data_IF_035379816505
#
_entry.id   IF_035379816505
#
_cell.length_a   1.000
_cell.length_b   1.000
_cell.length_c   1.000
_cell.angle_alpha   90.00
_cell.angle_beta   90.00
_cell.angle_gamma   90.00
#
_symmetry.space_group_name_H-M   'P 1'
#
loop_
_entity.id
_entity.type
_entity.pdbx_description
1 polymer ?
#
# COMPACT_ATOMS: atom_id res chain seq x y z
N UNK A 1 32.10 48.88 4.19
CA UNK A 1 31.56 47.47 3.62
C UNK A 1 31.54 46.90 2.45
N UNK A 2 32.95 46.04 2.12
CA UNK A 2 32.77 45.44 0.58
C UNK A 2 32.50 43.59 1.09
N UNK A 3 31.18 43.40 0.90
CA UNK A 3 30.99 42.19 1.24
C UNK A 3 31.78 41.79 -0.04
N UNK A 4 32.77 41.23 0.30
CA UNK A 4 33.48 40.04 -0.38
C UNK A 4 32.42 38.98 -0.59
N UNK A 5 31.74 38.21 -1.26
CA UNK A 5 31.49 36.82 -1.41
C UNK A 5 32.62 36.18 -2.00
N UNK A 6 32.50 35.57 -1.34
CA UNK A 6 34.00 34.60 -0.66
C UNK A 6 34.56 32.88 -1.61
N UNK A 7 33.11 32.59 -2.07
CA UNK A 7 32.78 31.12 -2.49
C UNK A 7 32.75 31.22 -3.74
N UNK A 8 33.54 29.99 -4.65
CA UNK A 8 34.31 29.62 -5.61
C UNK A 8 32.64 29.29 -6.37
N UNK A 9 32.57 29.06 -7.39
CA UNK A 9 31.39 28.68 -8.34
C UNK A 9 30.71 27.16 -7.87
N UNK A 10 31.96 26.60 -7.74
CA UNK A 10 31.53 24.70 -7.54
C UNK A 10 31.43 24.51 -6.13
N UNK A 11 31.52 25.80 -5.23
CA UNK A 11 31.08 25.72 -3.60
C UNK A 11 30.02 26.41 -3.58
N UNK A 12 29.34 26.99 -4.20
CA UNK A 12 27.61 27.56 -4.29
C UNK A 12 27.19 26.69 -5.31
N UNK A 13 27.15 25.69 -6.39
CA UNK A 13 26.43 24.35 -6.87
C UNK A 13 26.61 23.06 -5.88
N UNK A 14 27.64 23.09 -5.17
CA UNK A 14 27.52 22.22 -4.09
C UNK A 14 26.25 22.32 -2.57
N UNK A 15 26.71 23.76 -2.59
CA UNK A 15 25.88 24.46 -1.74
C UNK A 15 24.11 24.55 -1.90
N UNK A 16 23.85 24.17 -3.39
CA UNK A 16 22.51 23.99 -3.53
C UNK A 16 22.23 23.27 -4.33
N UNK A 17 23.15 21.91 -4.21
CA UNK A 17 23.09 20.39 -4.37
C UNK A 17 22.75 20.16 -2.70
N UNK A 18 23.42 20.13 -1.86
CA UNK A 18 22.99 20.25 -0.23
C UNK A 18 21.51 20.86 0.17
N UNK A 19 21.24 21.84 -0.30
CA UNK A 19 20.03 22.50 -0.10
C UNK A 19 18.88 21.56 -0.67
N UNK A 20 18.95 21.02 -2.02
CA UNK A 20 18.27 20.45 -2.61
C UNK A 20 18.01 18.72 -2.00
N UNK A 21 19.04 18.68 -2.06
CA UNK A 21 18.90 17.09 -1.09
C UNK A 21 18.15 17.33 0.68
N UNK A 22 18.22 18.43 1.01
CA UNK A 22 17.10 19.10 2.25
C UNK A 22 16.19 19.41 1.91
N UNK A 23 15.96 19.27 0.65
CA UNK A 23 14.18 19.74 0.22
C UNK A 23 13.97 18.23 -0.18
N UNK A 24 14.40 17.83 -0.93
CA UNK A 24 13.91 16.47 -1.33
C UNK A 24 13.40 15.70 -0.42
N UNK A 25 12.12 14.90 -0.56
CA UNK A 25 11.55 13.49 0.36
C UNK A 25 12.18 12.33 -0.17
N UNK A 26 12.47 12.06 -0.96
CA UNK A 26 12.92 11.09 -2.51
C UNK A 26 14.21 10.66 -1.88
N UNK A 27 14.37 9.37 -1.99
CA UNK A 27 15.79 8.77 -1.27
C UNK A 27 17.00 8.72 -2.75
N UNK A 28 16.51 8.54 -3.74
CA UNK A 28 16.92 8.56 -4.86
C UNK A 28 17.66 9.89 -5.12
N UNK A 29 16.73 11.27 -5.13
CA UNK A 29 16.65 12.13 -5.25
C UNK A 29 17.82 12.97 -4.66
N UNK A 30 17.84 12.50 -3.42
CA UNK A 30 19.02 12.94 -2.42
C UNK A 30 19.85 12.46 -2.39
N UNK A 31 20.34 11.03 -2.99
CA UNK A 31 21.69 10.50 -3.28
C UNK A 31 22.12 11.28 -4.76
N UNK A 32 21.16 11.48 -5.70
CA UNK A 32 21.94 12.29 -6.75
C UNK A 32 22.00 13.70 -6.47
N UNK A 33 21.25 14.43 -6.04
CA UNK A 33 21.99 15.66 -5.12
C UNK A 33 23.39 15.55 -4.24
N UNK A 34 23.47 15.14 -3.43
CA UNK A 34 24.51 14.51 -2.96
C UNK A 34 25.95 14.00 -3.66
N UNK A 35 25.82 13.56 -4.51
CA UNK A 35 26.56 12.76 -5.35
C UNK A 35 26.84 14.11 -6.33
N UNK A 36 26.16 15.09 -6.72
CA UNK A 36 26.68 16.40 -7.63
C UNK A 36 27.05 17.40 -6.65
N UNK A 37 26.50 17.12 -5.28
CA UNK A 37 27.21 18.58 -4.12
C UNK A 37 28.79 17.95 -4.21
N UNK A 38 28.97 17.01 -3.97
CA UNK A 38 30.73 16.00 -3.44
C UNK A 38 31.13 16.10 -4.90
N UNK A 39 30.81 16.00 -5.92
CA UNK A 39 31.64 16.01 -7.75
C UNK A 39 31.88 17.24 -7.72
N UNK A 40 31.27 18.58 -7.00
CA UNK A 40 31.70 19.52 -6.95
C UNK A 40 32.63 20.32 -6.04
N UNK A 41 32.52 19.56 -5.06
CA UNK A 41 33.60 19.77 -4.43
C UNK A 41 34.94 19.20 -4.46
N UNK A 42 35.01 18.08 -5.20
CA UNK A 42 35.85 17.41 -5.85
C UNK A 42 36.16 18.36 -6.18
N UNK A 43 35.69 18.73 -7.40
CA UNK A 43 36.05 19.99 -8.72
C UNK A 43 36.82 21.24 -7.93
N UNK A 44 36.30 21.65 -7.02
CA UNK A 44 36.90 22.80 -5.98
C UNK A 44 38.13 22.36 -5.80
N UNK A 45 38.44 20.70 -4.91
CA UNK A 45 39.22 20.97 -4.63
C UNK A 45 40.70 20.45 -5.38
N UNK A 46 40.31 19.94 -7.31
CA UNK A 46 40.84 19.65 -8.00
C UNK A 46 41.41 20.58 -8.80
N UNK A 47 40.75 22.28 -8.95
CA UNK A 47 40.88 23.37 -9.91
C UNK A 47 41.22 24.35 -9.01
N UNK A 48 40.85 24.27 -7.87
CA UNK A 48 40.91 25.20 -7.12
C UNK A 48 40.01 26.24 -6.91
N UNK A 49 39.86 27.50 -6.71
CA UNK A 49 39.07 28.84 -6.26
C UNK A 49 38.95 29.76 -7.44
N UNK A 50 38.52 29.34 -9.14
CA UNK A 50 38.68 29.91 -10.11
C UNK A 50 38.13 31.19 -10.13
N UNK A 51 37.83 32.15 -9.43
CA UNK A 51 37.21 33.63 -9.20
C UNK A 51 38.37 34.58 -8.32
N UNK A 52 39.26 33.98 -7.66
CA UNK A 52 40.08 34.49 -7.22
C UNK A 52 41.44 34.31 -7.15
N UNK A 53 42.48 33.94 -8.33
CA UNK A 53 43.78 33.68 -8.68
C UNK A 53 44.69 35.18 -7.07
N UNK A 54 44.25 35.86 -7.21
CA UNK A 54 45.24 36.72 -6.49
C UNK A 54 45.17 36.31 -4.49
N UNK A 55 44.46 35.23 -4.39
CA UNK A 55 44.48 34.99 -3.10
C UNK A 55 45.09 33.45 -2.87
N UNK A 56 45.46 33.03 -4.02
CA UNK A 56 45.57 31.36 -4.45
C UNK A 56 46.93 31.40 -4.68
N UNK A 57 47.97 30.23 -3.59
CA UNK A 57 48.83 29.94 -4.49
C UNK A 57 48.82 28.59 -5.11
N UNK A 58 48.94 28.84 -6.45
CA UNK A 58 48.90 27.88 -7.41
C UNK A 58 49.38 26.46 -7.16
N UNK A 59 50.40 26.29 -6.18
CA UNK A 59 50.71 25.40 -6.26
C UNK A 59 50.27 24.40 -5.11
N UNK A 60 48.97 24.83 -4.24
CA UNK A 60 48.44 24.37 -2.96
C UNK A 60 46.76 23.51 -3.42
N UNK A 61 46.94 22.00 -3.22
CA UNK A 61 46.19 21.44 -3.48
C UNK A 61 45.11 21.11 -1.86
N UNK A 62 44.22 20.97 -1.88
CA UNK A 62 43.68 20.80 -1.01
C UNK A 62 43.42 19.38 -0.82
N UNK A 63 44.45 18.19 -0.37
CA UNK A 63 44.31 16.85 -0.04
C UNK A 63 43.38 16.14 0.47
N UNK A 64 43.00 17.11 1.92
CA UNK A 64 41.95 16.32 2.94
C UNK A 64 40.71 16.50 1.77
N UNK A 65 40.27 17.44 1.34
CA UNK A 65 38.97 18.13 0.65
C UNK A 65 38.36 17.15 -0.74
N UNK A 66 39.90 17.01 -1.20
CA UNK A 66 39.74 15.94 -1.84
C UNK A 66 39.61 14.20 -1.77
N UNK A 67 40.60 13.76 -0.76
CA UNK A 67 40.09 12.38 -0.10
C UNK A 67 38.89 12.44 0.48
N UNK A 68 38.24 13.61 1.44
CA UNK A 68 36.78 13.07 1.45
C UNK A 68 35.85 13.40 0.49
N UNK A 69 36.17 13.99 -0.69
CA UNK A 69 34.94 13.93 -1.78
C UNK A 69 35.03 12.91 -2.34
N UNK A 70 36.15 12.09 -2.43
CA UNK A 70 35.97 10.52 -3.09
C UNK A 70 35.12 9.97 -2.47
N UNK A 71 35.76 9.60 -0.86
CA UNK A 71 34.86 8.80 -0.25
C UNK A 71 33.70 8.75 0.07
N UNK A 72 32.92 10.24 0.34
CA UNK A 72 31.77 10.32 0.17
C UNK A 72 31.15 10.03 -1.08
N UNK A 73 31.81 10.76 -2.78
CA UNK A 73 31.16 10.07 -4.00
C UNK A 73 31.07 8.72 -4.17
N UNK A 74 32.00 7.94 -3.68
CA UNK A 74 31.70 6.25 -3.99
C UNK A 74 30.65 6.18 -3.41
N UNK A 75 30.12 6.35 -1.97
CA UNK A 75 28.91 5.81 -1.21
C UNK A 75 28.50 6.28 -1.05
N UNK A 76 27.63 7.79 -1.58
CA UNK A 76 26.78 8.01 -2.85
C UNK A 76 26.67 7.59 -3.70
N UNK A 77 27.24 7.53 -4.56
CA UNK A 77 27.06 6.90 -5.81
C UNK A 77 26.51 5.33 -6.27
N UNK A 78 27.29 4.66 -5.25
CA UNK A 78 27.17 3.27 -5.50
C UNK A 78 25.57 3.24 -4.87
N UNK A 79 24.91 4.24 -3.52
CA UNK A 79 23.86 4.10 -3.39
C UNK A 79 23.01 4.40 -4.26
N UNK A 80 23.26 5.74 -5.19
CA UNK A 80 22.34 5.79 -5.92
C UNK A 80 21.84 5.16 -7.32
N UNK A 81 23.17 4.19 -7.77
CA UNK A 81 23.39 3.08 -8.37
C UNK A 81 22.54 1.82 -8.26
N UNK A 82 22.22 1.50 -6.65
CA UNK A 82 21.62 0.64 -6.39
C UNK A 82 19.75 1.01 -6.78
N UNK A 83 19.82 2.49 -5.53
CA UNK A 83 18.54 2.84 -5.81
C UNK A 83 17.85 3.21 -7.42
N UNK A 84 18.65 3.60 -8.31
CA UNK A 84 18.24 3.35 -9.94
C UNK A 84 18.05 1.93 -10.02
N UNK A 85 18.61 1.07 -10.11
CA UNK A 85 18.53 -0.44 -10.31
C UNK A 85 17.30 -0.93 -9.75
N UNK A 86 16.52 -0.69 -8.86
CA UNK A 86 15.74 -1.40 -7.74
C UNK A 86 14.05 -0.52 -8.87
N UNK A 87 14.59 0.16 -9.05
CA UNK A 87 13.05 1.42 -9.93
C UNK A 87 13.26 0.90 -11.06
N UNK A 88 14.18 -0.75 -11.69
CA UNK A 88 13.51 -1.30 -13.08
C UNK A 88 12.66 -2.15 -13.02
N UNK A 89 11.98 -1.90 -14.21
CA UNK A 89 10.51 -2.76 -14.09
C UNK A 89 10.86 -4.04 -14.33
N UNK A 90 9.88 -4.79 -13.33
CA UNK A 90 9.75 -5.96 -13.42
C UNK A 90 8.13 -6.68 -14.32
N UNK A 91 8.69 -7.38 -14.93
CA UNK A 91 7.97 -7.86 -15.60
C UNK A 91 6.75 -9.67 -15.40
N UNK A 92 5.99 -9.66 -15.13
CA UNK A 92 5.00 -10.75 -14.83
C UNK A 92 4.36 -11.39 -15.21
N UNK A 93 4.15 -12.71 -15.31
CA UNK A 93 3.25 -13.29 -16.61
C UNK A 93 1.57 -12.98 -16.09
N UNK A 94 0.76 -13.60 -16.69
CA UNK A 94 -0.62 -12.49 -16.28
C UNK A 94 -1.09 -13.30 -14.99
N UNK A 95 -0.63 -14.61 -14.52
CA UNK A 95 -0.82 -15.25 -12.95
C UNK A 95 -0.12 -14.74 -11.89
N UNK A 96 1.29 -14.36 -12.48
CA UNK A 96 2.18 -13.73 -11.54
C UNK A 96 1.35 -12.29 -11.19
N UNK A 97 0.89 -11.78 -12.37
CA UNK A 97 0.33 -10.09 -12.15
C UNK A 97 -1.27 -10.15 -11.41
N UNK A 98 -2.25 -11.28 -11.70
CA UNK A 98 -2.84 -11.54 -10.77
C UNK A 98 -2.92 -11.59 -9.80
N UNK A 99 -1.74 -12.65 -8.66
CA UNK A 99 -1.63 -12.46 -7.26
C UNK A 99 -0.97 -11.15 -7.21
N UNK A 100 -0.03 -10.61 -7.80
CA UNK A 100 0.37 -9.15 -7.65
C UNK A 100 -0.81 -8.40 -7.10
N UNK A 101 -1.88 -8.03 -7.87
CA UNK A 101 -3.14 -7.64 -7.57
C UNK A 101 -3.69 -7.47 -6.62
N UNK A 102 -3.87 -8.59 -6.01
CA UNK A 102 -4.81 -8.89 -4.73
C UNK A 102 -3.84 -8.67 -3.21
N UNK A 103 -1.92 -8.82 -3.59
CA UNK A 103 -1.36 -8.00 -2.77
C UNK A 103 -1.24 -5.96 -2.71
N UNK A 104 -1.32 -5.78 -3.81
CA UNK A 104 -1.50 -4.32 -4.32
C UNK A 104 -2.68 -3.93 -3.88
N UNK A 105 -4.07 -4.22 -3.76
CA UNK A 105 -5.00 -3.65 -3.40
C UNK A 105 -5.11 -4.09 -2.13
N UNK A 106 -4.96 -5.13 -1.32
CA UNK A 106 -4.58 -5.27 0.02
C UNK A 106 -3.74 -4.99 1.33
N UNK A 107 -2.70 -5.07 0.60
CA UNK A 107 -1.83 -3.64 1.29
C UNK A 107 -0.66 -2.86 0.07
N UNK A 108 -0.90 -2.74 -0.96
CA UNK A 108 -0.01 -1.55 -1.71
C UNK A 108 1.24 -2.26 -1.66
N UNK A 109 1.77 -3.66 -2.07
CA UNK A 109 2.60 -4.04 -2.52
C UNK A 109 3.29 -3.53 -3.61
N UNK A 110 4.22 -3.07 -3.69
CA UNK A 110 5.25 -2.96 -5.35
C UNK A 110 5.43 -4.36 -6.30
N UNK A 111 5.47 -4.36 -7.33
CA UNK A 111 5.61 -5.14 -8.18
C UNK A 111 7.09 -5.39 -7.92
N UNK A 112 7.61 -5.02 -7.47
CA UNK A 112 9.29 -5.29 -7.24
C UNK A 112 9.26 -6.46 -6.12
N UNK A 113 8.78 -5.68 -5.00
CA UNK A 113 8.66 -6.02 -3.88
C UNK A 113 7.84 -8.05 -3.71
N UNK A 114 6.76 -7.52 -4.35
CA UNK A 114 6.23 -8.76 -4.61
C UNK A 114 7.16 -10.05 -5.58
N UNK A 115 7.56 -9.62 -6.34
CA UNK A 115 8.86 -10.25 -7.23
C UNK A 115 9.79 -10.94 -6.59
N UNK A 116 10.28 -9.90 -5.96
CA UNK A 116 11.12 -10.73 -4.69
C UNK A 116 11.01 -11.42 -3.36
N UNK A 117 9.99 -11.31 -3.19
CA UNK A 117 9.42 -11.86 -1.96
C UNK A 117 8.48 -12.66 -1.54
N UNK A 118 7.80 -13.00 -2.99
CA UNK A 118 5.85 -13.97 -3.16
C UNK A 118 6.62 -14.63 -4.16
N UNK A 119 6.98 -14.19 -5.68
CA UNK A 119 7.07 -14.48 -6.71
C UNK A 119 7.99 -15.75 -7.07
N UNK A 120 9.15 -15.64 -6.63
CA UNK A 120 9.83 -16.55 -6.67
C UNK A 120 9.93 -17.98 -6.05
N UNK A 121 8.98 -17.76 -5.11
CA UNK A 121 8.59 -19.29 -4.42
C UNK A 121 6.68 -19.83 -5.31
N UNK A 122 6.29 -19.42 -5.98
CA UNK A 122 5.31 -19.27 -6.09
C UNK A 122 5.22 -20.01 -7.43
N UNK A 123 4.27 -21.33 -7.41
CA UNK A 123 4.36 -22.13 -9.26
C UNK A 123 2.94 -22.28 -9.58
N UNK A 124 2.66 -21.85 -10.52
CA UNK A 124 1.32 -21.91 -10.85
C UNK A 124 0.83 -23.28 -11.34
N UNK A 125 0.00 -23.79 -10.89
CA UNK A 125 -0.26 -25.27 -11.45
C UNK A 125 -1.66 -25.42 -12.08
N UNK A 126 -1.76 -26.50 -12.85
CA UNK A 126 -3.18 -26.45 -13.43
C UNK A 126 -4.05 -27.99 -13.15
N UNK A 127 -5.08 -27.75 -12.97
CA UNK A 127 -5.60 -29.42 -12.33
C UNK A 127 -6.81 -29.41 -13.22
N UNK A 128 -6.82 -30.50 -13.91
CA UNK A 128 -7.99 -31.13 -14.91
C UNK A 128 -9.10 -31.51 -13.70
N UNK A 129 -10.41 -31.97 -14.60
CA UNK A 129 -11.76 -32.07 -13.26
C UNK A 129 -11.33 -33.32 -12.78
N UNK A 130 -11.61 -33.42 -11.79
CA UNK A 130 -11.32 -34.75 -10.57
C UNK A 130 -10.00 -34.93 -10.31
N UNK A 131 -9.19 -34.19 -10.68
CA UNK A 131 -7.68 -34.67 -10.67
C UNK A 131 -7.52 -33.43 -8.74
N UNK A 132 -6.36 -34.37 -8.08
CA UNK A 132 -6.16 -34.25 -6.52
C UNK A 132 -5.18 -33.08 -6.77
N UNK A 133 -5.51 -32.10 -5.84
CA UNK A 133 -4.49 -30.93 -5.56
C UNK A 133 -3.81 -31.52 -4.02
N UNK A 134 -2.46 -31.49 -4.21
CA UNK A 134 -1.73 -31.61 -2.79
C UNK A 134 -1.66 -30.94 -2.06
N UNK A 135 -2.42 -31.08 -1.24
CA UNK A 135 -2.68 -30.02 -0.01
C UNK A 135 -1.50 -30.49 1.32
N UNK A 136 -0.96 -31.35 1.17
CA UNK A 136 -0.08 -32.15 2.23
C UNK A 136 1.51 -31.36 2.24
N UNK A 137 1.92 -30.75 1.18
CA UNK A 137 3.17 -30.67 0.94
C UNK A 137 3.07 -28.97 0.32
N UNK A 138 2.06 -28.35 -0.10
CA UNK A 138 1.85 -26.78 -0.72
C UNK A 138 0.72 -26.46 0.30
N UNK A 139 1.08 -24.75 0.37
CA UNK A 139 0.01 -23.84 0.81
C UNK A 139 -0.75 -23.30 -0.84
N UNK A 140 -1.68 -23.08 -1.00
CA UNK A 140 -2.39 -23.42 -2.27
C UNK A 140 -3.85 -22.24 -2.07
N UNK A 141 -3.54 -21.38 -2.89
CA UNK A 141 -4.28 -20.63 -3.04
C UNK A 141 -5.50 -20.51 -4.57
N UNK A 142 -6.84 -20.58 -4.82
CA UNK A 142 -7.40 -20.51 -5.83
C UNK A 142 -7.37 -19.31 -6.64
N UNK A 143 -6.68 -19.91 -7.63
CA UNK A 143 -7.02 -18.28 -8.51
C UNK A 143 -8.33 -18.66 -9.38
N UNK A 144 -8.18 -19.53 -10.49
CA UNK A 144 -9.49 -19.69 -11.17
C UNK A 144 -10.32 -21.35 -11.24
N UNK A 145 -11.56 -21.51 -11.27
CA UNK A 145 -12.47 -22.66 -11.26
C UNK A 145 -12.60 -23.05 -9.72
N UNK A 146 -13.16 -24.18 -9.72
CA UNK A 146 -13.84 -24.80 -8.67
C UNK A 146 -13.69 -25.82 -8.25
N UNK A 147 -13.36 -25.87 -6.17
CA UNK A 147 -12.36 -26.93 -5.57
C UNK A 147 -12.79 -27.44 -4.88
N UNK A 148 -13.71 -28.74 -4.55
CA UNK A 148 -14.05 -29.51 -3.54
C UNK A 148 -13.36 -29.83 -2.40
N UNK A 149 -13.22 -29.24 -1.25
CA UNK A 149 -12.61 -29.49 -0.18
C UNK A 149 -12.95 -30.36 0.89
N UNK A 150 -12.58 -31.54 1.09
CA UNK A 150 -13.20 -32.77 2.18
C UNK A 150 -11.89 -32.37 3.37
N UNK A 151 -12.73 -32.46 4.32
CA UNK A 151 -12.21 -32.02 5.75
C UNK A 151 -12.40 -33.75 6.22
N UNK A 152 -11.72 -34.31 6.05
CA UNK A 152 -11.76 -35.94 7.25
C UNK A 152 -11.20 -35.98 8.65
N UNK A 153 -11.75 -36.70 9.33
CA UNK A 153 -10.77 -37.56 10.61
C UNK A 153 -11.65 -38.98 11.00
N UNK A 154 -10.27 -39.96 10.91
CA UNK A 154 -10.10 -41.19 11.13
C UNK A 154 -11.17 -41.56 10.59
N UNK A 155 -10.71 -40.98 8.66
CA UNK A 155 -11.41 -41.79 7.68
C UNK A 155 -12.48 -41.50 7.45
N UNK A 156 -13.41 -40.73 8.36
CA UNK A 156 -15.06 -40.08 7.63
C UNK A 156 -14.93 -38.66 7.70
N UNK A 157 -15.89 -38.37 6.75
CA UNK A 157 -15.56 -37.12 6.23
C UNK A 157 -16.30 -36.06 6.69
N UNK A 158 -16.01 -35.32 7.82
CA UNK A 158 -17.09 -34.37 8.76
C UNK A 158 -17.46 -33.02 7.73
N UNK A 159 -16.49 -32.74 7.23
CA UNK A 159 -16.59 -31.61 6.27
C UNK A 159 -16.42 -31.67 4.74
N UNK A 160 -17.70 -31.25 3.53
CA UNK A 160 -17.37 -31.22 2.18
C UNK A 160 -17.58 -29.86 1.76
N UNK A 161 -16.57 -28.91 1.37
CA UNK A 161 -17.21 -27.55 1.01
C UNK A 161 -16.96 -27.26 -0.42
N UNK A 162 -17.03 -26.67 -1.11
CA UNK A 162 -17.15 -25.71 -2.54
C UNK A 162 -16.39 -24.61 -2.27
N UNK A 163 -14.83 -24.70 -3.06
CA UNK A 163 -14.12 -23.42 -2.92
C UNK A 163 -14.06 -22.80 -4.28
N UNK A 164 -14.04 -21.50 -4.08
CA UNK A 164 -13.46 -20.69 -5.56
C UNK A 164 -12.62 -19.93 -5.31
N UNK A 165 -12.48 -19.02 -6.47
CA UNK A 165 -11.15 -17.98 -6.61
C UNK A 165 -11.07 -16.99 -5.57
N UNK A 166 -9.86 -16.69 -5.00
CA UNK A 166 -9.70 -16.81 -3.09
C UNK A 166 -9.84 -16.68 -2.39
N UNK A 167 -9.93 -18.24 -2.34
CA UNK A 167 -9.73 -19.41 -1.22
C UNK A 167 -8.36 -19.94 -0.95
N UNK A 168 -8.01 -19.80 0.54
CA UNK A 168 -7.23 -20.40 0.76
C UNK A 168 -6.93 -21.86 1.16
N UNK A 169 -5.77 -23.07 0.93
CA UNK A 169 -5.93 -24.07 1.87
C UNK A 169 -4.57 -24.25 2.76
N UNK A 170 -4.90 -24.37 3.93
CA UNK A 170 -3.77 -24.86 5.21
C UNK A 170 -3.21 -23.11 6.12
N UNK A 171 -4.30 -22.42 5.96
CA UNK A 171 -4.29 -21.38 6.52
C UNK A 171 -3.12 -21.43 7.78
N UNK A 172 -3.26 -22.86 8.23
CA UNK A 172 -2.08 -23.03 9.29
C UNK A 172 -0.99 -22.77 9.36
N UNK A 173 -0.38 -23.13 8.07
CA UNK A 173 1.58 -23.06 7.33
C UNK A 173 1.74 -22.10 7.33
N UNK A 174 0.79 -21.19 7.17
CA UNK A 174 1.20 -19.36 7.32
C UNK A 174 2.11 -19.09 8.65
N UNK A 175 1.73 -19.70 9.96
CA UNK A 175 2.01 -19.74 11.24
C UNK A 175 1.99 -18.42 11.87
N UNK A 176 0.57 -17.56 11.38
CA UNK A 176 -0.12 -16.32 11.85
C UNK A 176 -0.78 -16.37 13.26
N UNK A 177 -1.28 -17.76 13.48
CA UNK A 177 -2.28 -17.64 14.97
C UNK A 177 -1.22 -18.36 15.67
N UNK A 178 -1.32 -17.98 16.88
CA UNK A 178 -0.32 -18.16 18.17
C UNK A 178 -1.16 -19.61 19.06
N UNK A 179 -2.12 -20.32 18.52
CA UNK A 179 -2.32 -21.26 19.47
C UNK A 179 -2.28 -22.69 18.20
N UNK A 180 -1.11 -23.02 19.25
CA UNK A 180 -0.84 -24.39 19.05
C UNK A 180 -1.54 -25.13 19.54
N UNK A 181 -2.93 -24.73 20.07
CA UNK A 181 -4.07 -25.96 20.96
C UNK A 181 -4.15 -26.82 19.73
N UNK A 182 -4.02 -28.29 20.20
CA UNK A 182 -3.74 -29.27 19.44
C UNK A 182 -4.70 -29.89 18.92
N UNK A 183 -4.83 -28.72 17.91
CA UNK A 183 -6.22 -28.84 16.94
C UNK A 183 -5.98 -30.85 16.34
N UNK A 184 -6.78 -31.70 16.72
CA UNK A 184 -6.57 -33.11 16.18
C UNK A 184 -5.99 -32.87 14.36
N UNK A 185 -5.20 -33.75 14.26
CA UNK A 185 -4.87 -33.47 12.70
C UNK A 185 -5.86 -33.66 12.10
N UNK A 186 -6.56 -32.68 11.33
CA UNK A 186 -7.73 -32.87 10.41
C UNK A 186 -6.58 -33.33 8.84
N UNK A 187 -7.46 -34.32 8.38
CA UNK A 187 -6.75 -34.43 6.76
C UNK A 187 -7.47 -33.95 6.58
N UNK A 188 -7.02 -32.98 5.50
CA UNK A 188 -7.29 -32.13 4.33
C UNK A 188 -7.58 -32.82 2.94
N UNK A 189 -8.37 -33.02 2.30
CA UNK A 189 -7.92 -33.44 0.60
C UNK A 189 -8.76 -32.14 -0.15
N UNK A 190 -8.21 -31.97 -1.38
CA UNK A 190 -8.50 -30.88 -2.38
C UNK A 190 -8.79 -32.01 -3.81
N UNK A 191 -9.41 -31.25 -4.41
CA UNK A 191 -10.13 -31.85 -6.06
C UNK A 191 -10.65 -30.75 -6.48
N UNK A 192 -10.09 -30.68 -8.29
CA UNK A 192 -10.87 -30.10 -9.06
C UNK A 192 -11.83 -30.62 -9.31
N UNK A 193 -12.86 -29.43 -9.75
CA UNK A 193 -14.37 -29.78 -9.90
C UNK A 193 -14.78 -28.89 -11.29
N UNK A 194 -13.52 -28.54 -11.94
CA UNK A 194 -13.97 -27.76 -12.89
C UNK A 194 -12.86 -28.76 -13.67
N UNK A 195 -13.41 -27.56 -15.36
CA UNK A 195 -12.58 -28.82 -16.76
C UNK A 195 -10.90 -28.29 -16.18
N UNK A 196 -10.89 -26.50 -15.64
CA UNK A 196 -9.81 -26.20 -15.72
C UNK A 196 -9.33 -25.77 -14.35
N UNK A 197 -8.98 -26.23 -13.29
CA UNK A 197 -8.47 -24.99 -11.87
C UNK A 197 -7.28 -25.12 -11.89
N UNK A 198 -7.06 -23.61 -12.09
CA UNK A 198 -5.87 -23.13 -11.71
C UNK A 198 -5.34 -22.85 -10.50
N UNK A 199 -4.42 -23.02 -9.69
CA UNK A 199 -3.94 -22.49 -8.35
C UNK A 199 -2.67 -22.29 -8.13
N UNK A 200 -2.74 -21.37 -7.45
CA UNK A 200 -0.57 -20.65 -6.95
C UNK A 200 -0.58 -21.57 -5.66
N UNK A 201 0.64 -22.15 -5.79
CA UNK A 201 1.34 -23.21 -4.83
C UNK A 201 2.50 -22.53 -4.43
N UNK A 202 2.46 -22.77 -2.87
CA UNK A 202 3.47 -22.65 -2.11
C UNK A 202 4.33 -23.78 -1.72
N UNK A 203 5.95 -23.93 -1.10
CA UNK A 203 6.09 -24.69 -0.40
C UNK A 203 5.78 -24.28 0.79
N UNK A 204 5.32 -25.36 1.51
CA UNK A 204 4.87 -25.24 2.78
C UNK A 204 6.15 -24.58 3.69
N UNK A 205 7.00 -25.21 3.68
CA UNK A 205 8.49 -25.17 4.36
C UNK A 205 8.55 -23.65 3.77
N UNK A 206 8.26 -23.02 2.78
CA UNK A 206 8.31 -21.49 2.29
C UNK A 206 7.70 -20.58 2.71
N UNK A 207 6.38 -20.73 2.97
CA UNK A 207 5.23 -19.84 3.02
C UNK A 207 5.04 -19.57 4.52
N UNK A 208 5.65 -20.25 5.43
CA UNK A 208 5.65 -19.38 6.72
C UNK A 208 7.25 -18.61 7.01
N UNK A 209 8.27 -18.67 6.35
CA UNK A 209 9.12 -17.48 6.40
C UNK A 209 8.67 -16.24 5.14
N UNK A 210 8.06 -16.96 4.24
CA UNK A 210 7.33 -15.51 2.99
C UNK A 210 6.07 -14.57 4.43
N UNK A 211 5.77 -15.27 5.12
CA UNK A 211 4.30 -14.53 5.28
C UNK A 211 4.84 -13.86 6.58
N UNK A 212 5.89 -14.24 7.30
CA UNK A 212 6.22 -13.35 8.59
C UNK A 212 7.50 -12.17 8.02
N UNK A 213 7.82 -12.27 6.41
CA UNK A 213 8.40 -11.12 6.26
C UNK A 213 7.55 -9.95 6.36
N UNK A 214 8.71 -8.38 6.89
CA UNK A 214 7.80 -7.25 7.24
C UNK A 214 6.74 -6.35 6.30
N UNK A 215 7.47 -6.82 5.00
CA UNK A 215 6.52 -6.37 3.85
C UNK A 215 5.77 -6.63 3.53
N UNK A 216 5.39 -8.05 3.24
CA UNK A 216 4.13 -8.96 3.02
C UNK A 216 3.25 -9.26 4.21
N UNK A 217 3.70 -9.53 5.58
CA UNK A 217 3.26 -9.64 6.83
C UNK A 217 1.74 -9.70 6.94
N UNK A 218 1.42 -8.33 6.48
CA UNK A 218 -0.08 -7.45 6.93
C UNK A 218 -0.76 -8.09 5.73
N UNK A 219 -0.58 -7.94 4.26
CA UNK A 219 -1.26 -8.59 3.25
C UNK A 219 -1.88 -10.14 3.49
N UNK A 220 -0.58 -11.01 3.88
CA UNK A 220 -1.18 -12.38 4.48
C UNK A 220 -2.18 -12.45 5.65
N UNK A 221 -1.71 -11.37 6.85
CA UNK A 221 -2.96 -11.59 7.70
C UNK A 221 -3.86 -10.72 7.13
N UNK A 222 -3.90 -9.94 6.48
CA UNK A 222 -5.37 -9.66 5.75
C UNK A 222 -6.15 -10.78 4.92
N UNK A 223 -5.54 -10.87 4.35
CA UNK A 223 -6.11 -12.57 3.29
C UNK A 223 -6.42 -13.48 4.38
N UNK A 224 -5.80 -13.84 5.09
CA UNK A 224 -6.07 -14.87 6.27
C UNK A 224 -7.60 -14.71 6.94
N UNK A 225 -7.51 -13.07 7.52
CA UNK A 225 -8.70 -12.52 7.79
C UNK A 225 -9.94 -12.37 6.86
N UNK A 226 -9.95 -12.42 5.79
CA UNK A 226 -11.15 -12.37 4.58
C UNK A 226 -11.02 -14.41 4.56
N UNK A 227 -10.32 -14.86 4.32
CA UNK A 227 -10.87 -16.12 4.53
C UNK A 227 -11.53 -16.51 5.88
N UNK A 228 -10.94 -16.04 6.87
CA UNK A 228 -11.86 -16.60 7.88
C UNK A 228 -13.15 -15.90 8.32
N UNK A 229 -13.44 -14.91 7.27
CA UNK A 229 -14.66 -14.42 7.82
C UNK A 229 -15.67 -14.48 6.33
N UNK A 230 -15.38 -15.24 5.20
CA UNK A 230 -15.89 -16.03 4.00
C UNK A 230 -16.28 -17.20 5.15
N UNK A 231 -15.41 -17.95 5.71
CA UNK A 231 -16.16 -19.05 6.41
C UNK A 231 -16.94 -18.90 7.58
N UNK A 232 -16.93 -17.80 8.33
CA UNK A 232 -17.67 -17.41 9.43
C UNK A 232 -19.00 -17.49 8.99
N UNK A 233 -19.34 -16.48 8.02
CA UNK A 233 -20.14 -15.89 7.45
C UNK A 233 -21.04 -17.62 6.71
N UNK A 234 -20.54 -17.73 6.07
CA UNK A 234 -20.79 -19.37 5.58
C UNK A 234 -21.83 -20.22 6.96
N UNK A 235 -21.00 -20.51 7.83
CA UNK A 235 -21.94 -20.43 9.12
C UNK A 235 -23.00 -20.25 9.76
N UNK A 236 -22.93 -18.92 9.80
CA UNK A 236 -23.96 -18.09 10.27
C UNK A 236 -25.48 -18.30 9.00
N UNK A 237 -25.37 -17.92 7.50
CA UNK A 237 -26.26 -17.64 6.60
C UNK A 237 -26.83 -18.89 6.80
N UNK A 238 -28.40 -19.43 7.18
CA UNK A 238 -28.74 -20.41 6.66
C UNK A 238 -28.93 -20.33 5.14
N UNK A 239 -29.28 -22.13 4.89
CA UNK A 239 -29.09 -22.59 3.52
C UNK A 239 -30.07 -21.47 2.63
N UNK A 240 -31.00 -20.87 2.62
CA UNK A 240 -31.64 -19.69 2.32
C UNK A 240 -31.14 -18.66 0.98
N UNK A 241 -30.12 -18.58 1.44
CA UNK A 241 -28.93 -17.63 0.69
C UNK A 241 -28.64 -18.54 -0.94
N UNK A 242 -28.69 -19.41 -0.96
CA UNK A 242 -28.72 -20.18 -1.99
C UNK A 242 -29.13 -19.96 -3.79
N UNK A 243 -30.23 -18.70 -3.61
CA UNK A 243 -30.35 -18.14 -4.87
C UNK A 243 -28.96 -17.10 -5.38
N UNK A 244 -28.20 -16.21 -4.62
CA UNK A 244 -27.12 -15.76 -4.64
C UNK A 244 -26.24 -16.89 -5.67
N UNK A 245 -26.57 -18.18 -4.66
CA UNK A 245 -25.38 -18.60 -5.34
C UNK A 245 -25.45 -19.30 -6.99
N UNK A 246 -27.34 -19.22 -7.52
CA UNK A 246 -27.29 -19.10 -8.78
C UNK A 246 -26.20 -18.44 -9.56
N UNK A 247 -26.08 -17.19 -9.34
CA UNK A 247 -25.17 -15.99 -10.11
C UNK A 247 -23.70 -16.56 -9.90
N UNK A 248 -23.21 -17.08 -9.11
CA UNK A 248 -22.02 -17.58 -8.61
C UNK A 248 -21.86 -19.12 -9.06
N UNK A 249 -22.41 -20.01 -9.85
CA UNK A 249 -22.65 -21.53 -10.67
C UNK A 249 -21.48 -21.38 -11.64
N UNK A 250 -21.00 -20.32 -12.69
CA UNK A 250 -20.24 -20.31 -13.47
C UNK A 250 -19.11 -20.88 -12.72
N UNK A 251 -18.33 -21.66 -13.43
CA UNK A 251 -16.76 -22.20 -12.88
C UNK A 251 -16.00 -21.55 -13.72
N UNK A 252 -16.13 -20.25 -13.72
CA UNK A 252 -15.11 -18.99 -14.49
C UNK A 252 -14.84 -17.90 -13.42
N UNK A 253 -16.10 -18.26 -12.35
CA UNK A 253 -15.70 -17.35 -11.26
C UNK A 253 -14.22 -16.51 -11.00
N UNK A 254 -13.90 -15.46 -11.16
CA UNK A 254 -12.59 -14.86 -10.28
C UNK A 254 -12.78 -13.89 -9.76
N UNK A 255 -12.48 -14.00 -8.29
CA UNK A 255 -12.34 -13.08 -7.55
C UNK A 255 -11.88 -11.26 -7.85
N UNK A 256 -13.07 -10.44 -7.55
CA UNK A 256 -12.53 -9.18 -8.15
C UNK A 256 -11.38 -8.78 -8.20
N UNK A 257 -10.16 -9.52 -6.49
CA UNK A 257 -8.92 -8.65 -6.66
C UNK A 257 -7.67 -9.23 -7.82
N UNK A 258 -8.34 -10.57 -8.27
CA UNK A 258 -7.51 -10.95 -9.83
C UNK A 258 -7.80 -10.04 -10.58
N UNK A 259 -8.28 -9.27 -10.74
CA UNK A 259 -8.86 -8.77 -12.12
C UNK A 259 -8.07 -7.78 -12.82
N UNK A 260 -7.52 -7.24 -13.85
CA UNK A 260 -6.97 -6.31 -14.14
C UNK A 260 -7.18 -4.95 -13.68
N UNK A 261 -6.16 -4.21 -12.96
CA UNK A 261 -6.63 -2.74 -12.54
C UNK A 261 -6.95 -2.20 -13.22
N UNK A 262 -8.09 -1.16 -12.60
CA UNK A 262 -9.10 -0.25 -13.41
C UNK A 262 -7.76 1.18 -13.16
N UNK A 263 -7.72 1.99 -14.36
CA UNK A 263 -7.23 3.02 -14.73
C UNK A 263 -6.65 4.11 -13.45
N UNK A 264 -8.30 4.08 -12.24
CA UNK A 264 -7.49 4.72 -11.44
C UNK A 264 -6.97 3.54 -9.95
N UNK A 265 -7.12 2.41 -10.04
CA UNK A 265 -6.45 1.64 -9.25
C UNK A 265 -4.58 1.48 -9.34
N UNK A 266 -4.45 2.31 -10.79
CA UNK A 266 -2.72 2.20 -11.04
C UNK A 266 -2.29 2.81 -10.35
N UNK A 267 -1.34 2.43 -9.61
CA UNK A 267 -0.27 3.47 -9.07
C UNK A 267 0.27 4.23 -10.21
N UNK A 268 0.74 5.81 -8.83
CA UNK A 268 0.64 6.91 -9.94
C UNK A 268 2.23 7.04 -10.35
N UNK A 269 2.29 6.95 -11.77
CA UNK A 269 3.31 6.24 -12.26
C UNK A 269 4.60 7.58 -11.76
N UNK A 270 4.30 9.04 -11.35
CA UNK A 270 5.30 9.41 -10.98
C UNK A 270 5.97 9.07 -9.67
N UNK A 271 5.26 8.25 -8.59
CA UNK A 271 5.70 7.91 -7.05
C UNK A 271 6.58 6.59 -7.55
N UNK A 272 7.49 6.14 -6.66
CA UNK A 272 8.18 5.89 -6.97
C UNK A 272 7.82 4.01 -6.37
N UNK A 273 8.96 3.04 -6.84
CA UNK A 273 8.24 1.85 -6.34
C UNK A 273 6.51 1.45 -8.06
N UNK A 274 6.37 2.57 -8.62
CA UNK A 274 5.42 2.23 -9.67
C UNK A 274 6.13 1.37 -10.96
N UNK A 275 7.31 1.65 -10.43
CA UNK A 275 8.08 1.15 -12.03
C UNK A 275 7.95 1.77 -13.38
N UNK A 276 7.23 2.82 -13.26
CA UNK A 276 7.29 3.79 -14.64
C UNK A 276 7.91 4.97 -13.93
N UNK A 277 8.64 5.21 -13.28
CA UNK A 277 8.91 6.86 -12.39
C UNK A 277 10.34 7.00 -13.21
N UNK A 278 11.11 6.46 -13.94
CA UNK A 278 12.72 6.56 -14.45
C UNK A 278 12.15 7.22 -15.96
N UNK A 279 10.72 6.47 -16.49
CA UNK A 279 10.43 7.08 -18.02
C UNK A 279 10.05 8.13 -17.95
N UNK A 280 9.74 8.94 -16.85
CA UNK A 280 9.56 10.62 -16.69
C UNK A 280 10.27 11.32 -15.60
N UNK A 281 11.71 10.98 -15.25
CA UNK A 281 12.61 11.31 -14.69
C UNK A 281 12.32 12.74 -13.74
N UNK A 282 12.61 13.80 -15.15
CA UNK A 282 12.27 14.98 -14.56
C UNK A 282 11.26 15.52 -14.20
N UNK A 283 10.30 14.69 -14.65
CA UNK A 283 8.68 14.95 -14.35
C UNK A 283 8.41 14.76 -12.18
N UNK A 284 8.96 13.58 -12.22
CA UNK A 284 8.84 12.79 -10.77
C UNK A 284 10.19 13.83 -9.88
N UNK A 285 10.57 14.34 -10.45
CA UNK A 285 11.89 15.54 -10.04
C UNK A 285 10.77 16.63 -9.31
N UNK A 286 10.19 17.21 -10.14
CA UNK A 286 8.97 18.08 -10.04
C UNK A 286 7.83 17.77 -8.82
N UNK A 287 7.52 16.32 -9.10
CA UNK A 287 6.17 16.17 -8.52
C UNK A 287 7.39 16.28 -7.32
N UNK A 288 8.36 15.30 -6.21
CA UNK A 288 9.24 15.75 -5.44
C UNK A 288 9.39 16.59 -4.50
N UNK A 289 9.48 17.45 -5.24
CA UNK A 289 10.03 18.86 -5.29
C UNK A 289 8.03 19.55 -4.81
N UNK A 290 6.99 19.54 -5.55
CA UNK A 290 6.56 20.14 -5.12
C UNK A 290 5.96 19.16 -3.73
N UNK A 291 5.90 18.14 -3.84
CA UNK A 291 5.33 16.94 -2.18
C UNK A 291 6.28 17.76 -1.36
N UNK A 292 7.47 18.20 -1.31
CA UNK A 292 8.12 18.32 0.21
C UNK A 292 7.59 20.13 0.49
N UNK A 293 7.31 20.63 -1.01
CA UNK A 293 6.73 22.20 -0.37
C UNK A 293 5.26 22.24 -0.17
N UNK A 294 5.16 21.03 -0.36
CA UNK A 294 3.01 20.75 0.17
C UNK A 294 2.98 20.47 1.47
N UNK A 295 2.13 20.88 2.35
CA UNK A 295 2.11 21.46 4.01
C UNK A 295 0.82 20.05 4.06
N UNK A 296 0.90 19.25 5.19
CA UNK A 296 1.55 19.38 5.86
C UNK A 296 3.05 19.69 6.04
N UNK A 297 4.40 20.35 5.81
CA UNK A 297 5.63 20.16 6.26
C UNK A 297 6.05 19.85 6.62
N UNK A 298 7.23 17.94 6.45
CA UNK A 298 7.83 17.53 7.16
C UNK A 298 7.71 16.00 7.96
N UNK A 299 6.12 15.98 7.79
CA UNK A 299 5.40 14.57 8.21
C UNK A 299 5.80 13.65 7.46
N UNK A 300 5.98 13.58 6.61
CA UNK A 300 5.91 12.45 5.05
C UNK A 300 6.64 11.37 5.65
N UNK A 301 6.43 10.23 5.69
CA UNK A 301 7.55 9.03 6.06
C UNK A 301 8.68 8.91 5.03
N UNK A 302 9.77 9.58 5.26
CA UNK A 302 11.15 9.49 4.76
C UNK A 302 11.61 8.21 4.93
N UNK A 303 11.91 6.89 3.98
CA UNK A 303 12.22 5.85 4.82
C UNK A 303 12.37 4.99 4.02
N UNK A 304 11.31 4.22 2.59
CA UNK A 304 11.76 2.90 2.36
C UNK A 304 11.05 3.63 0.87
N UNK A 305 11.73 3.80 0.08
CA UNK A 305 11.45 4.17 -1.24
C UNK A 305 10.17 2.80 -1.91
N UNK A 306 10.08 1.91 -1.70
CA UNK A 306 9.43 0.85 -2.60
C UNK A 306 8.19 -0.01 -1.26
N UNK A 307 8.17 -0.15 0.04
CA UNK A 307 7.89 -0.64 0.81
C UNK A 307 6.15 -1.13 0.81
N UNK A 308 5.53 0.19 0.90
CA UNK A 308 4.37 0.18 0.20
C UNK A 308 4.05 1.22 -0.07
N UNK A 309 3.62 0.80 -2.02
CA UNK A 309 2.14 2.25 -2.62
C UNK A 309 1.16 2.02 -1.46
N UNK A 310 0.46 3.53 -1.85
CA UNK A 310 -1.01 3.58 -1.09
C UNK A 310 -1.85 2.52 -1.58
N UNK A 311 -2.73 1.72 -1.04
CA UNK A 311 -3.51 0.81 -1.48
C UNK A 311 -4.47 1.44 -2.09
N UNK A 312 -5.08 1.33 -3.45
CA UNK A 312 -6.17 2.01 -4.25
C UNK A 312 -7.22 2.28 -3.26
N UNK A 313 -7.25 3.84 -2.73
CA UNK A 313 -8.45 3.87 -1.59
C UNK A 313 -9.58 4.05 -2.74
N UNK A 314 -10.73 3.48 -2.70
CA UNK A 314 -11.97 3.00 -3.15
C UNK A 314 -12.65 4.97 -2.94
N UNK A 315 -13.00 5.05 -3.85
CA UNK A 315 -13.54 6.75 -3.63
C UNK A 315 -15.29 6.36 -2.70
N UNK A 316 -15.39 7.64 -2.11
CA UNK A 316 -16.77 7.25 -1.09
C UNK A 316 -17.84 6.93 -2.52
N UNK A 317 -18.16 7.14 -3.19
CA UNK A 317 -19.08 6.87 -4.31
C UNK A 317 -18.85 5.77 -5.09
N UNK A 318 -17.74 4.93 -5.18
CA UNK A 318 -17.34 3.45 -5.77
C UNK A 318 -17.91 2.61 -4.59
N UNK A 319 -17.45 2.77 -3.09
CA UNK A 319 -18.39 2.36 -2.17
C UNK A 319 -19.39 2.30 -1.88
N UNK A 320 -20.06 3.62 -2.46
CA UNK A 320 -21.63 3.30 -2.59
C UNK A 320 -22.14 2.39 -3.63
N UNK A 321 -21.56 2.48 -5.07
CA UNK A 321 -21.87 1.43 -6.22
C UNK A 321 -22.10 0.02 -5.86
N UNK A 322 -20.60 -0.80 -4.97
CA UNK A 322 -19.93 -1.49 -5.04
C UNK A 322 -20.72 -2.62 -3.42
N UNK A 323 -20.74 -1.56 -2.59
CA UNK A 323 -21.20 -2.46 -1.18
C UNK A 323 -22.92 -1.68 -1.37
N UNK A 324 -23.54 -2.73 -1.49
CA UNK A 324 -24.77 -2.65 -0.92
C UNK A 324 -25.31 -2.95 0.47
N UNK A 325 -24.52 -1.64 1.70
CA UNK A 325 -24.14 -1.50 2.96
C UNK A 325 -24.66 -2.71 3.96
N UNK A 326 -24.27 -3.98 3.21
CA UNK A 326 -24.07 -4.62 4.35
C UNK A 326 -22.91 -5.73 4.84
N UNK A 327 -21.86 -5.73 4.09
CA UNK A 327 -20.80 -6.65 4.52
C UNK A 327 -19.84 -5.67 5.87
N UNK A 328 -19.69 -4.49 5.48
CA UNK A 328 -19.08 -3.96 7.32
C UNK A 328 -19.87 -4.19 8.02
N UNK A 329 -21.11 -3.92 8.04
CA UNK A 329 -21.93 -3.74 8.95
C UNK A 329 -22.62 -5.12 9.71
N UNK A 330 -22.00 -6.17 8.99
CA UNK A 330 -22.46 -7.36 9.53
C UNK A 330 -20.84 -7.84 10.08
N UNK A 331 -19.95 -7.49 9.88
CA UNK A 331 -18.65 -7.32 10.36
C UNK A 331 -18.74 -7.10 11.73
N UNK A 332 -18.96 -5.53 11.61
CA UNK A 332 -18.76 -4.88 13.15
C UNK A 332 -20.50 -5.85 13.78
N UNK A 333 -21.11 -6.52 13.81
CA UNK A 333 -22.02 -6.73 14.11
C UNK A 333 -21.83 -8.19 14.69
N UNK A 334 -20.15 -9.15 14.53
CA UNK A 334 -20.05 -10.50 14.13
C UNK A 334 -19.05 -10.35 15.45
N UNK A 335 -18.03 -9.45 15.20
CA UNK A 335 -16.87 -8.60 16.32
C UNK A 335 -17.91 -8.54 17.75
N UNK A 336 -18.98 -7.99 17.61
CA UNK A 336 -19.73 -7.79 19.37
C UNK A 336 -20.18 -8.99 19.63
N UNK A 337 -20.17 -10.19 18.58
CA UNK A 337 -21.43 -11.14 18.35
C UNK A 337 -20.39 -11.99 18.98
N UNK A 338 -18.98 -12.17 18.96
CA UNK A 338 -18.01 -13.34 19.14
C UNK A 338 -17.41 -13.01 20.01
N UNK A 339 -17.28 -11.63 20.56
CA UNK A 339 -16.89 -10.73 22.26
C UNK A 339 -17.89 -11.59 22.79
N UNK A 340 -19.44 -11.67 22.40
CA UNK A 340 -20.68 -11.37 23.68
C UNK A 340 -20.94 -12.97 23.80
N UNK A 341 -20.60 -13.72 23.11
CA UNK A 341 -20.52 -15.23 23.28
C UNK A 341 -19.05 -16.77 23.26
N UNK A 342 -18.27 -16.35 23.44
CA UNK A 342 -17.03 -17.14 23.91
C UNK A 342 -16.98 -16.80 25.52
N UNK A 343 -17.31 -18.12 26.37
CA UNK A 343 -17.40 -18.13 27.95
C UNK A 343 -15.81 -18.35 28.21
N UNK A 344 -14.91 -17.10 27.93
CA UNK A 344 -13.87 -16.94 28.45
C UNK A 344 -13.86 -17.52 30.01
N UNK A 345 -13.28 -18.32 30.88
CA UNK A 345 -12.87 -18.34 32.20
C UNK A 345 -12.53 -17.02 32.43
N UNK A 346 -13.07 -16.16 32.95
CA UNK A 346 -12.37 -14.61 33.27
C UNK A 346 -11.97 -14.56 34.48
N UNK A 347 -10.86 -13.98 34.44
CA UNK A 347 -9.95 -13.36 35.81
C UNK A 347 -10.50 -12.03 35.28
N UNK A 348 -11.20 -11.04 36.08
CA UNK A 348 -10.99 -9.89 35.89
C UNK A 348 -10.73 -8.89 34.85
N UNK A 349 -9.31 -9.28 35.59
CA UNK A 349 -8.18 -8.52 35.06
C UNK A 349 -7.72 -8.80 33.10
N UNK A 350 -8.60 -9.71 32.86
CA UNK A 350 -8.70 -10.55 31.35
C UNK A 350 -9.73 -9.45 30.18
N UNK A 351 -10.62 -9.03 31.09
CA UNK A 351 -12.08 -8.70 30.59
C UNK A 351 -11.41 -6.57 30.78
N UNK A 352 -10.38 -6.09 32.01
CA UNK A 352 -10.38 -4.63 31.79
C UNK A 352 -9.34 -4.65 30.81
N UNK A 353 -8.45 -5.77 29.94
CA UNK A 353 -7.32 -5.56 29.32
C UNK A 353 -7.89 -5.37 27.96
N UNK A 354 -8.99 -6.45 27.73
CA UNK A 354 -10.02 -6.50 26.68
C UNK A 354 -10.78 -5.46 26.02
N UNK A 355 -11.67 -5.12 26.98
CA UNK A 355 -11.98 -3.74 27.06
C UNK A 355 -11.31 -2.42 26.83
N UNK A 356 -10.61 -2.51 27.46
CA UNK A 356 -9.36 -1.16 27.58
C UNK A 356 -8.47 -1.13 26.21
N UNK A 357 -8.31 -2.48 25.49
CA UNK A 357 -7.83 -2.29 24.03
C UNK A 357 -8.82 -2.37 23.14
N UNK A 358 -10.28 -2.62 23.59
CA UNK A 358 -11.07 -2.08 22.52
C UNK A 358 -11.83 -0.74 22.77
N UNK A 359 -11.50 -0.10 23.79
CA UNK A 359 -11.84 1.44 23.63
C UNK A 359 -10.59 2.21 23.55
N UNK A 360 -9.03 1.88 23.36
CA UNK A 360 -8.33 2.29 22.99
C UNK A 360 -8.50 2.19 21.17
N UNK A 361 -8.62 1.16 21.11
CA UNK A 361 -8.93 0.93 19.37
C UNK A 361 -10.23 2.00 18.69
N UNK A 362 -11.11 1.79 19.43
CA UNK A 362 -12.18 2.81 19.36
C UNK A 362 -12.26 4.01 19.66
N UNK A 363 -11.30 4.88 20.31
CA UNK A 363 -11.02 6.40 20.72
C UNK A 363 -10.20 6.47 19.11
N UNK A 364 -9.21 5.75 18.90
CA UNK A 364 -8.44 5.70 17.53
C UNK A 364 -8.65 6.22 16.47
N UNK A 365 -9.72 5.30 16.21
CA UNK A 365 -10.86 5.37 15.09
C UNK A 365 -11.54 6.01 14.87
N UNK A 366 -12.65 6.78 15.80
CA UNK A 366 -13.20 7.70 16.48
C UNK A 366 -12.77 8.95 16.31
N UNK A 367 -11.84 9.01 16.96
CA UNK A 367 -11.02 10.53 17.38
C UNK A 367 -10.11 10.49 15.96
N UNK A 368 -9.54 9.84 14.82
CA UNK A 368 -9.40 10.31 13.59
C UNK A 368 -10.49 10.11 12.75
N UNK A 369 -11.45 9.61 12.48
CA UNK A 369 -12.53 10.02 11.71
C UNK A 369 -13.58 11.18 12.37
N UNK A 370 -13.73 11.58 13.15
CA UNK A 370 -14.77 12.68 14.13
C UNK A 370 -13.36 14.00 13.61
N UNK A 371 -12.27 13.67 13.48
CA UNK A 371 -11.48 14.94 13.39
C UNK A 371 -11.05 15.31 11.82
N UNK A 372 -11.40 14.08 11.11
CA UNK A 372 -12.20 14.05 9.03
C UNK A 372 -13.19 15.02 9.22
N UNK A 373 -14.33 14.28 10.04
CA UNK A 373 -15.34 14.66 9.97
C UNK A 373 -15.52 16.26 10.61
N UNK A 374 -15.21 16.76 11.74
CA UNK A 374 -15.09 17.95 11.87
C UNK A 374 -14.46 19.01 10.84
N UNK A 375 -13.01 18.52 9.65
CA UNK A 375 -12.60 19.30 9.16
C UNK A 375 -13.34 19.11 8.01
N UNK A 376 -14.15 18.19 7.22
CA UNK A 376 -14.81 18.42 6.10
C UNK A 376 -16.31 19.58 6.48
N UNK A 377 -16.64 19.43 7.61
CA UNK A 377 -17.86 20.12 7.78
C UNK A 377 -17.09 21.57 8.17
N UNK A 378 -15.98 21.77 8.20
CA UNK A 378 -15.73 23.38 8.99
C UNK A 378 -15.70 23.44 7.49
N UNK A 379 -15.25 22.92 6.75
CA UNK A 379 -14.72 23.73 5.46
C UNK A 379 -15.96 23.38 4.68
N UNK A 380 -16.88 22.78 4.65
CA UNK A 380 -18.46 23.16 4.13
C UNK A 380 -19.08 23.90 4.61
N UNK A 381 -19.06 24.30 5.46
CA UNK A 381 -19.34 25.75 6.33
C UNK A 381 -19.31 26.98 5.98
N UNK A 382 -17.65 27.01 5.79
CA UNK A 382 -16.93 28.00 5.58
C UNK A 382 -17.13 28.03 3.90
N UNK A 383 -17.56 27.05 2.95
CA UNK A 383 -18.06 27.76 1.44
C UNK A 383 -19.17 27.72 1.40
N UNK A 384 -20.34 27.57 1.98
CA UNK A 384 -21.72 27.83 2.35
C UNK A 384 -22.17 29.28 3.17
N UNK A 385 -20.75 29.51 3.79
CA UNK A 385 -21.13 31.21 4.30
C UNK A 385 -19.98 31.80 3.52
N UNK A 386 -19.61 31.76 2.31
CA UNK A 386 -18.90 32.15 1.47
C UNK A 386 -20.14 32.30 0.07
N UNK A 387 -20.96 31.37 -0.20
CA UNK A 387 -21.79 31.06 -0.63
C UNK A 387 -23.23 31.92 -0.54
N UNK A 388 -23.06 32.24 1.09
CA UNK A 388 -24.19 33.58 1.60
C UNK A 388 -23.39 35.02 1.56
N UNK A 389 -22.69 34.89 1.57
CA UNK A 389 -22.15 36.46 1.06
C UNK A 389 -21.82 36.67 -0.18
N UNK A 390 -21.90 35.81 -1.09
CA UNK A 390 -21.65 36.37 -2.69
C UNK A 390 -23.41 36.38 -3.22
N UNK A 391 -24.22 35.80 -2.61
CA UNK A 391 -25.31 35.78 -2.87
C UNK A 391 -26.06 37.40 -2.45
N UNK A 392 -25.67 37.39 -0.98
CA UNK A 392 -26.25 38.85 -0.39
C UNK A 392 -25.29 39.94 -1.38
N UNK A 393 -24.05 40.54 -1.30
CA UNK A 393 -23.93 41.15 -2.47
C UNK A 393 -24.23 41.28 -3.54
N UNK A 394 -24.54 39.78 -4.39
CA UNK A 394 -25.79 40.29 -5.55
C UNK A 394 -27.12 40.71 -5.43
N UNK A 395 -27.59 40.21 -4.21
CA UNK A 395 -29.21 40.94 -4.11
C UNK A 395 -28.91 42.36 -3.41
N UNK A 396 -27.82 42.66 -2.51
CA UNK A 396 -27.86 44.29 -2.67
C UNK A 396 -27.36 45.32 -4.29
N UNK A 397 -26.73 44.42 -5.00
CA UNK A 397 -26.52 44.83 -6.45
C UNK A 397 -27.61 45.45 -6.81
N UNK A 398 -28.40 44.06 -7.01
CA UNK A 398 -29.66 44.17 -7.69
C UNK A 398 -31.14 44.85 -7.01
N UNK A 399 -31.07 45.57 -5.80
CA UNK A 399 -31.37 46.25 -5.37
C UNK A 399 -31.21 48.09 -5.86
N UNK A 400 -30.18 48.21 -5.41
CA UNK A 400 -29.12 49.47 -5.78
C UNK A 400 -30.15 49.92 -7.14
N UNK A 401 -29.29 49.02 -8.12
CA UNK A 401 -30.01 48.89 -9.34
C UNK A 401 -31.62 49.29 -9.71
N UNK A 402 -31.84 48.59 -8.82
CA UNK A 402 -33.47 48.96 -9.25
C UNK A 402 -34.37 49.86 -8.32
N UNK A 403 -33.19 50.81 -7.38
CA UNK A 403 -33.96 52.03 -6.77
C UNK A 403 -32.84 53.30 -7.32
N UNK A 404 -32.05 52.76 -8.19
CA UNK A 404 -31.48 53.83 -9.27
C UNK A 404 -32.68 53.86 -10.44
N UNK A 405 -33.13 52.95 -10.78
CA UNK A 405 -34.32 52.89 -12.26
C UNK A 405 -35.17 53.84 -11.81
N UNK A 406 -35.86 53.74 -10.64
CA UNK A 406 -36.93 54.49 -10.18
C UNK A 406 -36.90 55.90 -9.44
N UNK A 407 -35.72 56.48 -9.89
CA UNK A 407 -35.81 57.84 -9.90
C UNK A 407 -35.57 58.64 -10.85
N UNK A 408 -35.80 57.71 -12.18
CA UNK A 408 -35.67 58.40 -13.32
C UNK A 408 -37.38 58.38 -14.21
N UNK A 409 -38.25 57.98 -13.64
CA UNK A 409 -39.47 58.24 -13.65
C UNK A 409 -40.16 59.58 -12.77
N UNK A 410 -39.57 60.50 -13.34
CA UNK A 410 -41.09 61.79 -12.65
C UNK A 410 -39.94 62.74 -13.80
#
# INVERSE_FOLDING_TARGET
MEIKTPLSIWIQCASLCFLSAGVFSDLLLIRICLVFAYLFLLLNGLLGSPLWGSLYSPDQISLDTVLWAIANLYVHMTSAIRLILDERRVVLTEEEEALWRVFYRTGGVSKKVFFNTVCRHMNTVYYKNNERIPVSTHFNIIYKGLVRVNVSHRGQILSSLRQRSGYMFNVQDLGLLHNEAQLEKREVTAESKSDLTCVFQFPTEKIREISHLKQTRNVWQAMMMESLDRIAQRFFDNEEDVEKAKIEKSDEYILPLFLPLKEWEEPFHLQAGSGKTLNNFFRHIMYSARKAFSPPWGFHPTGIRHATLPAPSMTMSQLKSNTGNSVWVKMKSFVRRLSSRMPFDESEESKERSEMALETFEADDIQSKITVVKKSNSLLKKSSLQKKSIINDRVAVVKSKYDHDKRFEV
#
